data_IF_597725418361
#
_entry.id   IF_597725418361
#
_cell.length_a   1.000
_cell.length_b   1.000
_cell.length_c   1.000
_cell.angle_alpha   90.00
_cell.angle_beta   90.00
_cell.angle_gamma   90.00
#
_symmetry.space_group_name_H-M   'P 1'
#
loop_
_entity.id
_entity.type
_entity.pdbx_description
1 polymer ?
#
# COMPACT_ATOMS: atom_id res chain seq x y z
N UNK A 1 1.00 11.07 -15.55
CA UNK A 1 2.58 10.82 -16.21
C UNK A 1 1.54 9.43 -17.12
N UNK A 2 2.34 9.43 -18.45
CA UNK A 2 1.66 8.58 -19.05
C UNK A 2 2.35 7.11 -18.81
N UNK A 3 1.37 6.22 -18.95
CA UNK A 3 1.15 4.63 -19.11
C UNK A 3 1.84 4.24 -20.47
N UNK A 4 3.15 3.81 -21.05
CA UNK A 4 3.21 3.20 -22.37
C UNK A 4 2.24 2.01 -22.77
N UNK A 5 1.43 2.19 -23.59
CA UNK A 5 0.75 1.11 -24.41
C UNK A 5 1.93 -0.07 -25.17
N UNK A 6 1.70 -0.84 -25.22
CA UNK A 6 2.61 -1.62 -26.23
C UNK A 6 1.60 -1.82 -27.39
N UNK A 7 2.16 -2.34 -29.02
CA UNK A 7 1.87 -2.41 -29.93
C UNK A 7 0.72 -3.67 -30.00
N UNK A 8 -0.21 -3.61 -30.59
CA UNK A 8 -1.37 -5.25 -30.37
C UNK A 8 -0.51 -5.87 -31.58
N UNK A 9 0.56 -6.71 -30.74
CA UNK A 9 1.28 -7.47 -32.40
C UNK A 9 0.66 -9.10 -31.63
N UNK A 10 0.08 -9.05 -29.95
CA UNK A 10 -0.46 -10.21 -29.52
C UNK A 10 -1.91 -9.95 -29.16
N UNK A 11 -2.76 -11.31 -28.51
CA UNK A 11 -3.69 -10.83 -27.74
C UNK A 11 -3.47 -10.41 -26.40
N UNK A 12 -2.37 -10.72 -25.76
CA UNK A 12 -1.52 -9.99 -24.15
C UNK A 12 -1.41 -8.79 -24.39
N UNK A 13 -0.91 -8.60 -25.45
CA UNK A 13 0.00 -6.75 -25.69
C UNK A 13 -0.96 -5.91 -25.94
N UNK A 14 -2.08 -6.38 -27.01
CA UNK A 14 -3.19 -5.44 -26.79
C UNK A 14 -3.57 -4.87 -25.89
N UNK A 15 -3.85 -5.46 -24.57
CA UNK A 15 -4.21 -4.53 -23.41
C UNK A 15 -3.10 -4.33 -22.57
N UNK A 16 -2.28 -4.80 -22.61
CA UNK A 16 -0.64 -4.53 -21.59
C UNK A 16 -0.64 -3.38 -21.92
N UNK A 17 -0.21 -2.44 -21.12
CA UNK A 17 0.58 -1.18 -20.51
C UNK A 17 1.68 -1.09 -19.31
N UNK A 18 2.71 -0.29 -19.52
CA UNK A 18 3.66 -0.11 -18.45
C UNK A 18 3.92 1.50 -18.14
N UNK A 19 4.21 1.68 -16.72
CA UNK A 19 4.82 3.05 -16.72
C UNK A 19 5.84 3.29 -17.47
N UNK A 20 5.94 4.47 -17.61
CA UNK A 20 7.41 5.04 -18.44
C UNK A 20 8.07 5.00 -17.75
N UNK A 21 8.51 5.15 -15.98
CA UNK A 21 9.53 5.41 -15.01
C UNK A 21 10.03 6.71 -14.99
N UNK A 22 9.71 7.64 -15.37
CA UNK A 22 10.41 8.76 -15.59
C UNK A 22 10.88 9.32 -14.68
N UNK A 23 9.90 9.05 -12.92
CA UNK A 23 10.13 9.71 -11.61
C UNK A 23 11.71 8.70 -11.36
N UNK A 24 12.22 7.62 -12.28
CA UNK A 24 13.22 7.08 -11.02
C UNK A 24 14.46 7.41 -11.89
N UNK A 25 15.12 8.20 -11.29
CA UNK A 25 16.80 8.68 -11.11
C UNK A 25 17.87 7.34 -10.89
N UNK A 26 17.36 6.84 -10.29
CA UNK A 26 18.37 5.72 -9.49
C UNK A 26 18.09 3.98 -10.24
N UNK A 27 18.73 3.29 -10.57
CA UNK A 27 18.47 2.08 -10.64
C UNK A 27 18.67 0.45 -9.52
N UNK A 28 20.27 1.02 -8.86
CA UNK A 28 20.71 0.52 -8.55
C UNK A 28 20.42 0.23 -7.11
N UNK A 29 19.43 -0.42 -5.98
CA UNK A 29 19.36 -0.29 -4.58
C UNK A 29 21.23 -0.16 -3.94
N UNK A 30 20.37 0.51 -2.81
CA UNK A 30 22.00 0.69 -2.04
C UNK A 30 22.01 -0.50 -1.75
N UNK A 31 23.50 -1.44 -1.30
CA UNK A 31 23.28 -2.32 -0.53
C UNK A 31 23.09 -2.53 0.81
N UNK A 32 23.58 -1.55 1.52
CA UNK A 32 23.65 -2.26 2.80
C UNK A 32 21.98 -1.80 3.96
N UNK A 33 20.90 -0.80 2.71
CA UNK A 33 19.79 -1.28 3.21
C UNK A 33 18.77 -2.21 2.62
N UNK A 34 19.54 -3.29 1.95
CA UNK A 34 18.65 -4.46 1.11
C UNK A 34 19.02 -6.02 1.70
N UNK A 35 17.63 -5.92 2.47
CA UNK A 35 17.65 -7.59 2.97
C UNK A 35 17.26 -9.04 2.07
N UNK A 36 17.90 -10.41 1.95
CA UNK A 36 17.05 -11.52 1.40
C UNK A 36 15.30 -11.05 1.98
N UNK A 37 14.61 -11.26 1.29
CA UNK A 37 13.13 -11.60 1.16
C UNK A 37 12.99 -13.43 0.97
N UNK A 38 12.85 -14.30 1.98
CA UNK A 38 12.24 -15.32 2.77
C UNK A 38 10.51 -15.41 1.72
N UNK A 39 10.79 -16.34 1.15
CA UNK A 39 9.00 -16.66 0.63
C UNK A 39 8.12 -17.67 1.44
N UNK A 40 7.30 -17.56 1.90
CA UNK A 40 6.28 -18.47 2.87
C UNK A 40 5.34 -18.42 2.02
N UNK A 41 4.61 -18.67 0.90
CA UNK A 41 3.93 -18.48 -0.26
C UNK A 41 2.35 -19.21 0.67
N UNK A 42 1.97 -18.16 1.45
CA UNK A 42 0.86 -17.84 1.83
C UNK A 42 0.95 -19.27 3.65
N UNK A 43 1.57 -19.42 3.76
CA UNK A 43 1.80 -20.72 5.22
C UNK A 43 2.21 -19.51 6.24
N UNK A 44 1.75 -20.05 7.47
CA UNK A 44 2.02 -19.65 8.84
C UNK A 44 3.32 -20.41 9.35
N UNK A 45 3.31 -20.63 10.56
CA UNK A 45 4.38 -21.14 11.51
C UNK A 45 4.44 -22.67 11.32
N UNK A 46 3.49 -23.22 11.46
CA UNK A 46 3.04 -24.41 10.80
C UNK A 46 2.94 -24.92 9.95
N UNK A 47 3.01 -24.38 8.98
CA UNK A 47 2.89 -24.95 7.39
C UNK A 47 2.24 -24.91 6.48
N UNK A 48 0.85 -24.28 7.37
CA UNK A 48 -0.48 -24.68 7.10
C UNK A 48 -0.68 -23.34 6.04
N UNK A 49 -1.52 -23.17 4.90
CA UNK A 49 -1.95 -22.51 4.16
C UNK A 49 -2.85 -21.43 4.66
N UNK A 50 -2.96 -20.02 5.16
CA UNK A 50 -3.66 -19.03 5.56
C UNK A 50 -3.77 -18.16 4.90
N UNK A 51 -3.19 -17.87 4.17
CA UNK A 51 -3.72 -17.17 2.53
C UNK A 51 -3.04 -17.83 1.43
N UNK A 52 -4.28 -18.22 0.88
CA UNK A 52 -4.77 -18.73 -0.37
C UNK A 52 -3.96 -17.57 -1.89
N UNK A 53 -3.79 -18.74 -2.84
CA UNK A 53 -3.54 -17.92 -3.75
C UNK A 53 -2.52 -17.35 -3.93
N UNK A 54 -1.05 -17.77 -3.28
CA UNK A 54 0.21 -17.15 -3.35
C UNK A 54 1.30 -17.84 -3.07
N UNK A 55 2.37 -17.51 -3.80
CA UNK A 55 3.19 -18.54 -4.16
C UNK A 55 4.12 -18.16 -5.22
N UNK A 56 5.62 -18.87 -5.60
CA UNK A 56 6.16 -18.81 -6.82
C UNK A 56 6.83 -17.39 -6.72
N UNK A 57 6.46 -16.68 -8.33
CA UNK A 57 6.84 -15.37 -8.28
C UNK A 57 8.45 -14.99 -8.70
N UNK A 58 8.97 -14.13 -8.61
CA UNK A 58 10.44 -13.46 -9.08
C UNK A 58 11.15 -13.83 -7.86
N UNK A 59 12.03 -14.17 -7.46
CA UNK A 59 13.34 -13.54 -6.72
C UNK A 59 13.20 -11.91 -5.78
N UNK A 60 12.67 -11.33 -5.24
CA UNK A 60 12.97 -10.17 -4.71
C UNK A 60 13.89 -9.52 -3.71
N UNK A 61 14.84 -8.39 -3.42
CA UNK A 61 15.37 -8.33 -2.18
C UNK A 61 14.14 -7.57 -1.69
N UNK A 62 14.25 -7.00 -0.26
CA UNK A 62 13.05 -6.11 0.49
C UNK A 62 14.58 -5.13 0.76
N UNK A 63 13.63 -3.81 1.06
CA UNK A 63 14.07 -2.28 1.25
C UNK A 63 13.88 -2.22 2.40
N UNK A 64 14.77 -1.41 3.27
CA UNK A 64 14.51 -1.32 4.60
C UNK A 64 13.96 -0.03 4.60
N UNK A 65 12.89 0.25 5.09
CA UNK A 65 12.31 1.59 4.41
C UNK A 65 12.03 2.18 6.37
N UNK A 66 12.62 3.53 6.57
CA UNK A 66 12.25 4.39 8.15
C UNK A 66 10.96 4.37 7.77
N UNK A 67 10.28 3.89 8.33
CA UNK A 67 8.72 4.22 8.82
C UNK A 67 8.54 5.04 10.10
N UNK A 68 9.65 5.37 10.46
CA UNK A 68 9.46 6.08 12.24
C UNK A 68 10.51 7.53 11.78
N UNK A 69 10.87 7.83 10.99
CA UNK A 69 11.75 9.06 10.85
C UNK A 69 11.75 9.58 12.34
N UNK A 70 12.83 9.19 13.24
CA UNK A 70 13.06 9.52 14.23
C UNK A 70 14.29 10.38 13.96
N UNK A 71 15.25 10.16 12.98
CA UNK A 71 15.88 11.37 13.17
C UNK A 71 15.65 12.69 12.42
N UNK A 72 15.99 14.01 13.67
CA UNK A 72 15.52 15.35 13.12
C UNK A 72 16.10 16.60 12.53
N UNK A 73 17.75 15.39 11.95
CA UNK A 73 18.97 15.80 11.07
C UNK A 73 18.37 16.31 9.75
N UNK A 74 18.36 17.38 8.90
CA UNK A 74 18.13 17.20 7.24
C UNK A 74 18.96 16.30 6.93
N UNK A 75 18.22 15.92 5.69
CA UNK A 75 18.62 14.92 5.09
C UNK A 75 18.30 14.65 3.02
N UNK A 76 19.39 14.94 2.39
CA UNK A 76 19.33 15.36 0.59
C UNK A 76 18.42 13.95 0.15
N UNK A 77 17.96 14.24 -0.60
CA UNK A 77 17.38 13.36 -1.59
C UNK A 77 18.54 12.89 -2.55
N UNK A 78 19.54 11.40 -2.60
CA UNK A 78 20.16 11.30 -3.41
C UNK A 78 19.55 10.26 -4.75
N UNK A 79 18.26 10.22 -4.76
CA UNK A 79 17.64 9.26 -6.40
C UNK A 79 16.37 8.82 -5.50
N UNK A 80 15.67 8.82 -6.24
CA UNK A 80 13.86 7.83 -6.76
C UNK A 80 14.74 6.26 -7.27
N UNK A 81 14.31 5.67 -6.58
CA UNK A 81 14.03 4.16 -6.86
C UNK A 81 12.93 3.03 -7.04
N UNK A 82 12.91 2.29 -7.52
CA UNK A 82 11.30 1.15 -7.99
C UNK A 82 12.17 0.25 -6.52
N UNK A 83 10.44 -0.14 -5.94
CA UNK A 83 10.47 -1.17 -4.87
C UNK A 83 9.76 -2.26 -5.33
N UNK A 84 10.39 -3.30 -5.56
CA UNK A 84 9.46 -4.09 -6.01
C UNK A 84 8.60 -5.09 -5.27
N UNK A 85 8.63 -4.58 -3.99
CA UNK A 85 7.71 -4.85 -2.50
C UNK A 85 6.50 -4.21 -2.51
N UNK A 86 6.47 -2.76 -2.94
CA UNK A 86 5.45 -2.00 -2.78
C UNK A 86 4.70 -1.29 -4.25
N UNK A 87 3.70 -0.25 -4.86
CA UNK A 87 3.38 -0.25 -5.17
C UNK A 87 3.98 1.68 -5.75
N UNK A 88 4.01 1.89 -4.48
CA UNK A 88 4.87 3.22 -4.69
C UNK A 88 6.43 3.03 -4.74
N UNK A 89 6.98 4.21 -5.46
CA UNK A 89 8.91 4.63 -5.42
C UNK A 89 9.12 4.78 -4.16
N UNK A 90 10.28 4.76 -4.03
CA UNK A 90 11.02 5.07 -2.66
C UNK A 90 12.33 5.97 -2.79
N UNK A 91 12.45 6.97 -2.36
CA UNK A 91 13.75 7.81 -2.21
C UNK A 91 14.73 7.02 -1.27
N UNK A 92 15.81 7.23 -1.85
CA UNK A 92 17.33 7.33 -1.10
C UNK A 92 17.58 8.77 -0.32
N UNK A 93 17.45 8.75 0.72
CA UNK A 93 18.34 9.43 1.37
C UNK A 93 19.60 9.89 2.36
N UNK A 94 20.18 10.75 2.41
CA UNK A 94 21.11 11.06 2.82
C UNK A 94 21.15 12.06 3.79
N UNK A 95 22.03 12.01 5.11
CA UNK A 95 22.56 12.88 5.96
C UNK A 95 23.39 13.23 6.04
N UNK A 96 23.99 14.70 6.53
CA UNK A 96 25.00 15.29 6.47
C UNK A 96 26.44 14.27 7.50
N UNK A 97 26.35 13.37 8.37
CA UNK A 97 27.06 12.18 8.74
C UNK A 97 27.33 10.97 7.73
N UNK A 98 26.89 11.59 6.12
CA UNK A 98 26.47 10.12 5.45
C UNK A 98 25.89 8.89 5.39
N UNK A 99 25.25 8.91 6.44
CA UNK A 99 24.18 7.73 6.89
C UNK A 99 22.98 7.55 5.84
N UNK A 100 22.85 6.88 5.23
CA UNK A 100 21.53 6.26 4.24
C UNK A 100 20.22 5.80 4.84
N UNK A 101 18.91 6.02 4.21
CA UNK A 101 17.73 5.51 4.78
C UNK A 101 16.46 5.97 3.21
N UNK A 102 15.78 5.00 3.44
CA UNK A 102 15.00 5.11 2.42
C UNK A 102 13.30 5.44 3.14
N UNK A 103 13.01 6.42 2.20
CA UNK A 103 11.66 6.96 2.39
C UNK A 103 10.51 6.42 1.42
N UNK A 104 8.97 6.48 1.50
CA UNK A 104 8.09 6.79 0.43
C UNK A 104 8.53 7.90 -0.25
N UNK A 105 8.52 8.00 -1.67
CA UNK A 105 8.71 9.14 -2.24
C UNK A 105 7.47 10.03 -2.51
N UNK A 106 7.18 11.21 -1.94
CA UNK A 106 5.75 11.77 -2.37
C UNK A 106 5.77 12.48 -3.80
N UNK A 107 4.58 12.85 -4.09
CA UNK A 107 4.85 13.56 -5.56
C UNK A 107 5.67 14.49 -5.36
N UNK A 108 6.28 14.81 -6.47
CA UNK A 108 6.80 16.47 -6.57
C UNK A 108 8.30 16.26 -6.02
N UNK A 109 8.59 15.48 -4.80
CA UNK A 109 10.09 14.88 -4.62
C UNK A 109 11.02 14.69 -5.90
N UNK A 110 12.22 15.77 -5.98
CA UNK A 110 13.22 15.53 -7.03
C UNK A 110 14.49 15.20 -6.25
N UNK A 111 15.71 14.94 -7.01
CA UNK A 111 16.80 14.76 -6.55
C UNK A 111 17.23 15.97 -6.06
N UNK A 112 18.50 16.31 -4.96
CA UNK A 112 18.20 17.18 -4.42
C UNK A 112 18.04 17.82 -3.57
N UNK A 113 16.48 17.37 -3.79
CA UNK A 113 15.79 17.92 -2.41
C UNK A 113 16.00 17.79 -0.95
N UNK A 114 15.93 18.62 -0.10
CA UNK A 114 16.19 18.58 1.29
C UNK A 114 14.92 18.17 2.00
N UNK A 115 14.86 17.31 3.21
CA UNK A 115 13.56 16.55 3.25
C UNK A 115 13.78 16.62 5.10
N UNK A 116 13.02 16.97 5.62
CA UNK A 116 13.37 17.54 7.41
C UNK A 116 12.33 16.18 7.86
N UNK A 117 12.28 15.73 9.22
CA UNK A 117 11.60 15.44 9.96
C UNK A 117 11.38 15.77 11.43
N UNK A 118 10.54 16.25 12.12
CA UNK A 118 10.69 17.23 13.27
C UNK A 118 9.70 17.84 13.54
N UNK A 119 9.45 18.54 14.41
CA UNK A 119 8.41 19.91 14.91
C UNK A 119 8.63 21.26 14.47
N UNK A 120 9.62 21.31 13.55
CA UNK A 120 9.93 22.79 13.23
C UNK A 120 10.03 22.44 11.81
N UNK A 121 10.19 21.46 11.50
CA UNK A 121 10.05 20.95 9.78
C UNK A 121 8.71 22.44 9.16
N UNK A 122 9.49 22.59 8.03
CA UNK A 122 8.30 23.46 7.06
C UNK A 122 7.27 22.61 6.32
N UNK A 123 6.16 22.98 5.91
CA UNK A 123 5.33 22.39 5.46
C UNK A 123 5.54 21.88 3.64
N UNK A 124 6.40 21.20 3.44
CA UNK A 124 6.75 20.66 2.03
C UNK A 124 6.81 19.62 1.70
N UNK A 125 6.08 19.08 0.71
CA UNK A 125 6.35 17.97 0.29
C UNK A 125 6.93 16.80 0.93
N UNK A 126 7.15 15.48 1.55
CA UNK A 126 8.67 14.95 1.90
C UNK A 126 8.69 15.20 3.56
N UNK A 127 8.50 16.30 4.23
CA UNK A 127 8.81 16.35 5.27
C UNK A 127 8.15 15.66 6.22
N UNK A 128 8.30 15.24 7.41
CA UNK A 128 7.55 14.57 8.66
C UNK A 128 6.93 15.13 9.83
N UNK A 129 6.07 15.68 10.15
CA UNK A 129 5.93 16.52 11.41
C UNK A 129 5.03 15.32 12.24
N UNK A 130 4.97 16.15 13.63
CA UNK A 130 3.59 15.46 14.71
C UNK A 130 2.31 16.45 13.33
N UNK A 131 1.11 15.47 14.35
CA UNK A 131 0.03 15.68 13.05
C UNK A 131 -0.45 17.45 13.73
N UNK A 132 -0.05 17.40 15.26
CA UNK A 132 -0.05 18.97 15.57
C UNK A 132 0.30 20.29 15.28
N UNK A 133 1.54 19.91 14.64
CA UNK A 133 1.82 21.47 13.51
C UNK A 133 1.85 21.08 12.35
N UNK A 134 0.71 20.54 12.09
CA UNK A 134 0.14 20.37 10.16
C UNK A 134 -0.89 20.98 10.43
N UNK A 135 -0.96 22.06 9.61
CA UNK A 135 -2.39 22.58 9.59
C UNK A 135 -3.35 21.83 8.61
N UNK A 136 -4.57 22.48 9.46
CA UNK A 136 -6.21 21.72 9.12
C UNK A 136 -6.10 22.17 7.41
N UNK A 137 -6.64 21.40 6.78
CA UNK A 137 -6.93 20.97 5.00
C UNK A 137 -5.74 20.56 4.45
N UNK A 138 -4.49 20.13 4.81
CA UNK A 138 -3.36 19.64 4.57
C UNK A 138 -3.44 18.14 3.99
N UNK A 139 -3.15 17.80 2.85
CA UNK A 139 -2.99 16.66 2.14
C UNK A 139 -1.73 15.97 3.14
N UNK A 140 -1.96 14.54 3.76
CA UNK A 140 -0.49 13.71 4.14
C UNK A 140 -0.64 12.25 4.22
N UNK A 141 0.21 11.73 3.87
CA UNK A 141 0.46 10.29 3.90
C UNK A 141 1.47 9.87 4.78
N UNK A 142 1.95 8.52 4.52
CA UNK A 142 2.87 8.25 6.00
C UNK A 142 2.40 8.33 7.61
N UNK A 143 0.81 8.07 8.00
CA UNK A 143 0.39 8.40 8.94
C UNK A 143 0.40 7.22 10.22
N UNK A 144 0.96 7.41 10.84
CA UNK A 144 0.96 6.62 11.86
C UNK A 144 -0.39 6.38 13.08
N UNK A 145 -0.47 5.88 13.45
CA UNK A 145 -1.68 4.98 14.72
C UNK A 145 -1.63 5.27 15.74
N UNK A 146 0.19 5.32 16.61
CA UNK A 146 0.48 5.35 17.81
C UNK A 146 1.33 5.95 17.67
N UNK A 147 2.09 7.12 18.36
CA UNK A 147 3.57 7.54 18.65
C UNK A 147 4.60 6.85 18.59
N UNK A 148 5.46 7.08 17.83
CA UNK A 148 6.62 6.42 17.63
C UNK A 148 6.71 4.50 17.34
N UNK A 149 5.17 4.54 16.42
CA UNK A 149 5.19 2.79 16.10
C UNK A 149 5.57 3.01 14.61
N UNK A 150 5.65 4.22 14.06
CA UNK A 150 5.87 3.99 12.09
C UNK A 150 4.54 4.37 11.46
N UNK A 151 4.91 5.13 10.35
CA UNK A 151 3.66 5.35 9.59
C UNK A 151 3.28 3.56 9.04
N UNK A 152 1.81 3.98 9.56
CA UNK A 152 0.80 2.39 8.92
C UNK A 152 -0.07 2.56 7.65
N UNK A 153 -0.91 3.70 8.09
CA UNK A 153 -1.62 4.35 7.18
C UNK A 153 -1.06 5.07 5.90
N UNK A 154 -1.72 5.32 4.59
CA UNK A 154 -1.60 5.54 3.47
C UNK A 154 -0.10 5.67 3.06
N UNK A 155 0.47 4.33 2.71
CA UNK A 155 1.55 4.27 1.86
C UNK A 155 1.68 3.49 0.73
N UNK A 156 0.45 3.24 -0.02
CA UNK A 156 0.34 2.83 -1.47
C UNK A 156 0.26 4.23 -2.31
N UNK A 157 0.82 3.74 -3.70
CA UNK A 157 1.03 4.66 -4.82
C UNK A 157 -0.33 5.31 -4.85
N UNK A 158 -0.03 7.03 -5.15
CA UNK A 158 -1.42 7.50 -5.26
C UNK A 158 -2.51 7.60 -3.83
N UNK A 159 -2.25 7.32 -2.73
CA UNK A 159 -2.35 7.31 -1.57
C UNK A 159 -2.78 9.14 -0.88
N UNK A 160 -3.51 9.55 -0.41
CA UNK A 160 -3.31 10.46 -0.25
C UNK A 160 -4.86 10.54 1.28
N UNK A 161 -4.47 10.82 2.15
CA UNK A 161 -5.79 11.22 3.36
C UNK A 161 -5.64 13.29 3.34
N UNK A 162 -6.54 13.67 4.25
CA UNK A 162 -6.56 14.74 4.70
C UNK A 162 -7.07 15.05 5.74
N UNK A 163 -6.62 16.21 6.52
CA UNK A 163 -6.72 16.19 8.00
C UNK A 163 -7.84 17.24 8.07
N UNK A 164 -8.75 17.18 8.56
CA UNK A 164 -10.24 17.92 8.84
C UNK A 164 -10.07 18.90 10.02
N UNK A 165 -9.73 18.25 11.01
CA UNK A 165 -10.27 19.24 12.15
C UNK A 165 -9.04 18.79 13.24
N UNK A 166 -8.51 19.25 14.16
CA UNK A 166 -7.94 19.22 15.24
C UNK A 166 -8.50 19.35 16.30
N UNK A 167 -8.92 18.76 17.62
CA UNK A 167 -10.03 18.90 18.99
C UNK A 167 -9.47 18.47 19.86
N UNK A 168 -9.77 18.76 21.15
CA UNK A 168 -9.84 17.68 22.16
C UNK A 168 -8.19 16.75 22.45
N UNK A 169 -6.71 16.99 21.22
CA UNK A 169 -5.75 16.36 21.81
C UNK A 169 -6.17 15.28 20.74
N UNK A 170 -6.83 14.67 19.89
CA UNK A 170 -7.03 14.35 18.76
C UNK A 170 -7.19 14.99 17.09
N UNK A 171 -6.53 14.32 16.02
CA UNK A 171 -7.05 14.73 14.43
C UNK A 171 -8.02 14.15 13.99
N UNK A 172 -8.84 14.37 13.19
CA UNK A 172 -10.18 13.84 12.64
C UNK A 172 -9.31 13.87 11.35
N UNK A 173 -8.96 12.47 10.42
CA UNK A 173 -8.65 12.21 9.02
C UNK A 173 -9.18 11.77 8.51
N UNK A 174 -9.85 12.22 7.16
CA UNK A 174 -9.94 11.17 6.10
C UNK A 174 -8.86 10.21 5.51
N UNK A 175 -9.23 9.26 5.19
CA UNK A 175 -8.48 8.27 4.44
C UNK A 175 -8.70 8.06 3.29
N UNK A 176 -8.17 7.43 2.21
CA UNK A 176 -8.34 7.35 0.81
C UNK A 176 -9.60 6.06 0.82
N UNK A 177 -10.17 5.57 1.80
CA UNK A 177 -10.84 4.87 1.77
C UNK A 177 -12.75 6.02 2.06
N UNK A 178 -12.34 7.07 2.58
CA UNK A 178 -13.11 8.03 2.72
C UNK A 178 -13.89 7.70 4.04
N UNK A 179 -13.38 6.95 4.75
CA UNK A 179 -13.32 6.95 6.08
C UNK A 179 -13.05 7.95 7.08
N UNK A 180 -14.03 8.79 7.96
CA UNK A 180 -12.91 9.86 8.59
C UNK A 180 -12.63 9.40 10.42
N UNK A 181 -11.63 9.20 10.41
CA UNK A 181 -11.16 8.36 11.92
C UNK A 181 -10.25 9.38 13.06
N UNK A 182 -10.19 8.95 14.11
CA UNK A 182 -9.52 9.80 15.22
C UNK A 182 -7.99 9.37 15.05
N UNK A 183 -7.20 10.42 14.98
CA UNK A 183 -5.33 10.50 15.32
C UNK A 183 -4.84 10.84 16.13
N UNK A 184 -4.24 10.24 17.20
CA UNK A 184 -3.35 11.32 18.47
C UNK A 184 -2.66 12.24 17.72
N UNK A 185 -2.67 13.90 17.85
CA UNK A 185 -1.72 14.80 17.60
C UNK A 185 -0.59 14.35 17.30
N UNK A 186 -0.12 13.23 18.62
CA UNK A 186 1.36 13.32 18.84
C UNK A 186 1.83 11.94 17.37
N UNK A 187 1.02 11.86 17.21
CA UNK A 187 1.49 10.72 15.82
C UNK A 187 2.00 11.93 14.71
N UNK A 188 3.13 11.35 14.27
CA UNK A 188 3.35 11.66 13.02
C UNK A 188 3.28 11.33 11.75
N UNK A 189 2.78 12.37 10.94
CA UNK A 189 2.50 12.46 9.18
C UNK A 189 3.35 12.58 8.47
N UNK A 190 3.39 12.59 7.37
CA UNK A 190 4.25 13.14 6.19
C UNK A 190 3.16 13.70 5.19
N UNK A 191 3.64 14.95 5.22
CA UNK A 191 3.15 16.15 3.67
C UNK A 191 3.28 15.38 2.53
N UNK A 192 1.93 15.79 1.70
CA UNK A 192 1.59 15.47 0.59
C UNK A 192 1.23 14.10 0.06
N UNK A 193 1.11 14.03 -1.27
CA UNK A 193 0.84 12.70 -1.72
C UNK A 193 1.49 11.92 -1.99
N UNK A 194 1.21 10.32 -1.58
CA UNK A 194 2.23 9.21 -2.37
C UNK A 194 2.25 9.15 -3.89
N UNK A 195 3.59 9.16 -4.52
CA UNK A 195 4.07 9.00 -5.49
C UNK A 195 3.50 7.80 -6.75
N UNK A 196 4.15 7.90 -7.81
CA UNK A 196 3.63 6.70 -8.66
C UNK A 196 1.98 6.59 -8.90
N UNK A 197 1.28 7.76 -8.94
CA UNK A 197 -0.28 8.08 -9.12
C UNK A 197 -0.97 7.20 -9.29
N UNK A 198 -0.15 6.96 -11.32
CA UNK A 198 -1.06 6.40 -12.07
C UNK A 198 -0.74 4.66 -11.63
N UNK A 199 -0.28 4.23 -11.14
CA UNK A 199 -0.52 2.66 -10.74
C UNK A 199 -1.55 1.77 -10.87
N UNK A 200 -2.30 2.30 -10.72
CA UNK A 200 -3.82 1.26 -11.15
C UNK A 200 -4.11 1.36 -12.23
N UNK A 201 -3.47 2.77 -13.11
CA UNK A 201 -3.76 2.24 -14.69
C UNK A 201 -3.40 1.54 -15.39
N UNK A 202 -2.22 0.91 -15.19
CA UNK A 202 -1.28 -0.45 -15.55
C UNK A 202 -2.23 -1.27 -15.62
N UNK A 203 -2.24 -1.75 -16.84
CA UNK A 203 -2.87 -3.24 -17.25
C UNK A 203 -1.69 -4.10 -17.57
N UNK A 204 -1.79 -5.58 -16.83
CA UNK A 204 -1.18 -6.64 -16.94
C UNK A 204 -0.81 -7.36 -17.94
N UNK A 205 -2.24 -7.36 -18.12
CA UNK A 205 -2.48 -8.02 -19.89
C UNK A 205 -2.51 -9.44 -20.19
N UNK A 206 -1.44 -9.72 -19.07
CA UNK A 206 -1.40 -11.94 -19.04
C UNK A 206 -1.07 -12.42 -17.59
N UNK A 207 -1.58 -13.39 -17.78
CA UNK A 207 -1.37 -14.28 -16.56
C UNK A 207 -0.34 -14.70 -16.29
N UNK A 208 0.82 -14.53 -16.79
CA UNK A 208 2.19 -14.69 -16.90
C UNK A 208 2.59 -13.84 -16.05
N UNK A 209 2.66 -12.76 -16.28
CA UNK A 209 3.26 -11.92 -15.30
C UNK A 209 2.47 -11.44 -14.13
N UNK A 210 0.94 -11.91 -13.94
CA UNK A 210 0.35 -11.85 -12.97
C UNK A 210 0.97 -13.42 -11.73
N UNK A 211 1.40 -14.00 -12.37
CA UNK A 211 2.44 -15.60 -11.72
C UNK A 211 3.67 -15.02 -11.51
N UNK A 212 4.32 -14.10 -11.72
CA UNK A 212 5.95 -13.72 -11.84
C UNK A 212 5.52 -12.27 -10.63
N UNK A 213 4.18 -11.98 -10.21
CA UNK A 213 4.28 -11.39 -8.81
C UNK A 213 3.62 -11.95 -7.87
N UNK A 214 4.03 -13.42 -7.89
CA UNK A 214 3.59 -14.54 -6.78
C UNK A 214 2.09 -14.76 -6.63
N UNK A 215 1.57 -14.43 -7.45
CA UNK A 215 -0.16 -15.09 -7.12
C UNK A 215 -0.18 -15.72 -7.93
N UNK A 216 -0.73 -16.56 -7.36
CA UNK A 216 -1.00 -18.48 -7.86
C UNK A 216 -2.78 -18.02 -8.67
N UNK A 217 -3.20 -19.12 -9.74
CA UNK A 217 -4.38 -18.85 -10.43
C UNK A 217 -5.38 -19.30 -9.04
N UNK A 218 -6.62 -19.14 -9.08
CA UNK A 218 -7.76 -19.05 -8.48
C UNK A 218 -8.96 -19.48 -9.32
N UNK A 219 -8.75 -20.97 -8.71
CA UNK A 219 -10.30 -21.69 -9.09
C UNK A 219 -11.62 -21.69 -8.24
N UNK A 220 -12.29 -21.24 -9.02
CA UNK A 220 -14.05 -21.02 -8.47
C UNK A 220 -14.51 -22.34 -8.25
N UNK A 221 -15.71 -22.01 -6.79
CA UNK A 221 -16.20 -23.11 -6.22
C UNK A 221 -16.96 -24.21 -7.38
N UNK A 222 -17.45 -23.50 -8.32
CA UNK A 222 -18.39 -24.17 -8.92
C UNK A 222 -18.02 -25.19 -9.91
N UNK A 223 -16.36 -25.62 -9.78
CA UNK A 223 -16.36 -26.50 -10.51
C UNK A 223 -14.94 -27.41 -9.34
N UNK A 224 -15.14 -26.86 -8.21
CA UNK A 224 -14.70 -27.52 -7.61
C UNK A 224 -15.35 -29.33 -6.85
N UNK A 225 -14.98 -29.64 -6.22
CA UNK A 225 -15.98 -30.88 -5.68
C UNK A 225 -17.19 -30.63 -4.49
N UNK A 226 -18.41 -31.37 -4.19
CA UNK A 226 -19.22 -30.74 -3.58
C UNK A 226 -18.32 -31.18 -1.70
N UNK A 227 -17.41 -31.92 -1.63
CA UNK A 227 -17.02 -32.08 -0.31
C UNK A 227 -16.35 -30.47 -0.26
N UNK A 228 -15.35 -30.25 -1.16
CA UNK A 228 -14.35 -28.45 -1.33
C UNK A 228 -14.88 -27.31 -1.39
N UNK A 229 -16.17 -26.82 -2.15
CA UNK A 229 -16.84 -26.24 -2.14
C UNK A 229 -18.47 -25.94 -1.89
N UNK A 230 -19.17 -25.28 -1.13
CA UNK A 230 -20.68 -25.09 -1.06
C UNK A 230 -21.27 -25.57 -2.63
N UNK A 231 -20.49 -24.60 -3.31
CA UNK A 231 -21.19 -24.58 -5.07
C UNK A 231 -20.72 -25.54 -6.16
N UNK A 232 -20.01 -26.95 -5.50
CA UNK A 232 -19.43 -27.65 -6.08
C UNK A 232 -20.61 -28.66 -6.40
N UNK A 233 -19.96 -29.86 -7.36
CA UNK A 233 -20.82 -30.60 -7.73
C UNK A 233 -21.67 -30.13 -9.43
N UNK A 234 -22.48 -31.18 -9.73
CA UNK A 234 -23.49 -31.05 -11.14
C UNK A 234 -22.71 -31.45 -12.61
N UNK A 235 -23.76 -31.34 -13.43
CA UNK A 235 -23.05 -31.63 -14.31
C UNK A 235 -22.82 -30.36 -15.74
N UNK A 236 -22.05 -30.42 -16.23
CA UNK A 236 -21.74 -29.69 -16.97
C UNK A 236 -21.06 -28.21 -16.33
N UNK A 237 -21.87 -27.09 -16.95
CA UNK A 237 -21.52 -25.31 -16.40
C UNK A 237 -22.97 -25.50 -15.22
N UNK A 238 -22.64 -25.92 -14.08
CA UNK A 238 -23.71 -26.14 -12.94
C UNK A 238 -23.70 -24.39 -12.24
N UNK A 239 -25.27 -24.33 -12.08
CA UNK A 239 -24.84 -22.60 -11.15
C UNK A 239 -24.69 -23.05 -9.89
N UNK A 240 -24.96 -21.71 -9.23
CA UNK A 240 -24.68 -21.84 -7.51
C UNK A 240 -25.04 -22.48 -6.23
N UNK A 241 -26.48 -22.83 -7.12
CA UNK A 241 -27.41 -23.78 -6.42
C UNK A 241 -27.46 -22.89 -4.81
N UNK A 242 -27.68 -22.00 -4.55
CA UNK A 242 -27.80 -21.15 -3.37
C UNK A 242 -28.83 -19.89 -4.08
N UNK A 243 -29.50 -18.94 -2.92
CA UNK A 243 -29.89 -18.01 -2.91
C UNK A 243 -29.10 -16.68 -3.23
N UNK A 244 -27.64 -16.98 -3.44
CA UNK A 244 -25.91 -15.88 -3.63
C UNK A 244 -25.07 -16.71 -3.00
N UNK A 245 -24.00 -16.26 -4.02
CA UNK A 245 -22.65 -16.65 -3.44
C UNK A 245 -22.11 -16.14 -2.44
N UNK A 246 -21.73 -18.08 -1.79
CA UNK A 246 -21.11 -17.98 -0.76
C UNK A 246 -19.57 -18.49 -0.67
N UNK A 247 -19.22 -18.22 0.63
CA UNK A 247 -17.29 -18.38 0.31
C UNK A 247 -17.10 -20.10 1.10
N UNK A 248 -16.08 -20.77 0.74
CA UNK A 248 -15.66 -22.30 0.83
C UNK A 248 -16.37 -22.15 2.47
N UNK A 249 -16.32 -21.81 3.82
CA UNK A 249 -16.96 -22.05 4.57
C UNK A 249 -18.51 -21.56 4.58
N UNK A 250 -19.32 -21.35 3.80
CA UNK A 250 -21.00 -21.60 3.95
C UNK A 250 -21.47 -20.07 3.84
N UNK A 251 -20.50 -18.88 4.28
CA UNK A 251 -20.70 -17.59 4.67
C UNK A 251 -20.87 -16.89 3.26
N UNK A 252 -21.99 -15.97 3.51
CA UNK A 252 -22.27 -14.85 2.29
C UNK A 252 -21.24 -14.45 1.77
N UNK A 253 -20.77 -14.11 0.39
CA UNK A 253 -19.74 -14.03 0.19
C UNK A 253 -20.10 -12.27 -0.37
N UNK A 254 -20.69 -11.75 -0.52
CA UNK A 254 -21.11 -10.44 -1.40
C UNK A 254 -22.02 -9.48 -0.26
N UNK A 255 -21.57 -8.70 0.10
CA UNK A 255 -22.82 -7.60 0.66
C UNK A 255 -22.76 -8.03 2.22
N UNK A 256 -22.19 -8.84 3.02
CA UNK A 256 -22.00 -9.41 4.34
C UNK A 256 -21.10 -8.80 5.11
N UNK A 257 -21.61 -7.57 6.27
CA UNK A 257 -20.35 -7.04 6.72
C UNK A 257 -19.82 -7.88 8.08
N UNK A 258 -18.83 -8.08 7.72
CA UNK A 258 -17.66 -9.08 8.50
C UNK A 258 -17.02 -8.46 9.53
N UNK A 259 -16.93 -7.11 9.35
CA UNK A 259 -16.24 -6.34 11.01
C UNK A 259 -17.21 -6.45 12.43
N UNK A 260 -16.59 -7.10 13.33
CA UNK A 260 -17.03 -7.55 14.28
C UNK A 260 -17.46 -5.70 14.80
N UNK A 261 -18.71 -5.97 15.31
CA UNK A 261 -19.51 -4.66 16.11
C UNK A 261 -18.70 -4.07 16.92
N UNK A 262 -18.30 -5.39 17.78
CA UNK A 262 -17.66 -4.75 19.27
C UNK A 262 -16.22 -4.77 19.30
N UNK A 263 -15.76 -4.37 18.17
CA UNK A 263 -14.23 -4.63 17.96
C UNK A 263 -13.83 -3.12 18.62
N UNK A 264 -12.80 -2.94 19.50
CA UNK A 264 -11.93 -1.63 20.54
C UNK A 264 -11.68 -0.35 19.57
N UNK A 265 -11.09 -0.71 17.88
CA UNK A 265 -11.28 0.23 17.61
C UNK A 265 -12.12 1.06 17.11
N UNK A 266 -13.59 0.53 17.13
CA UNK A 266 -14.05 1.24 16.67
C UNK A 266 -14.69 2.85 17.41
N UNK A 267 -14.21 2.95 18.92
CA UNK A 267 -14.36 4.12 19.27
C UNK A 267 -13.50 5.32 18.41
N UNK A 268 -12.40 4.82 17.64
CA UNK A 268 -11.10 5.37 16.25
C UNK A 268 -12.23 6.21 15.26
N UNK A 269 -13.24 5.55 14.74
CA UNK A 269 -14.01 5.74 13.25
C UNK A 269 -15.15 6.51 13.67
N UNK A 270 -15.19 7.95 13.71
CA UNK A 270 -15.94 9.13 12.97
C UNK A 270 -17.05 8.97 12.40
N UNK A 271 -16.57 8.38 11.08
CA UNK A 271 -17.52 8.32 9.92
C UNK A 271 -16.96 6.82 8.89
N UNK A 272 -17.62 6.17 8.94
CA UNK A 272 -17.93 4.90 7.97
C UNK A 272 -17.35 5.53 6.28
N UNK A 273 -16.71 4.72 5.90
CA UNK A 273 -16.42 4.89 4.25
C UNK A 273 -18.10 5.18 3.50
N UNK A 274 -19.08 4.46 4.15
CA UNK A 274 -20.13 4.17 3.35
C UNK A 274 -21.81 4.63 4.29
N UNK A 275 -21.23 5.38 5.47
CA UNK A 275 -22.06 6.30 5.73
C UNK A 275 -23.11 7.10 5.45
N UNK A 276 -24.00 7.09 4.69
CA UNK A 276 -25.09 8.23 4.80
C UNK A 276 -24.66 9.62 5.37
#
# INVERSE_FOLDING_TARGET
MPTIKYKPTTPARRHMTVPTFEEITKSAPEKSLVVIKKKNAGRNSYGRITVRHRGGGNKVKYRIIDFKRQSESPATVVGIEYDPNRSAYIALLQNEEGKKSYIIAPVGLTDGDIVYSGAEADIKPGNTLPIANIPVGTVINNIELYPGKGAQLVRSAGAMAQLISKENGVAQVRLPSGEVRYIRLECKATIGQVGNVEHDTVKVGKAGKTRHKGIRPTVRGSVMNPCDHPHGGGEGRSPIGHPGPVTPWGKPALGYKTRNKKARTDKFIVKRRNAK
#
